data_IF_379013016100
#
_entry.id   IF_379013016100
#
_cell.length_a   1.000
_cell.length_b   1.000
_cell.length_c   1.000
_cell.angle_alpha   90.00
_cell.angle_beta   90.00
_cell.angle_gamma   90.00
#
_symmetry.space_group_name_H-M   'P 1'
#
loop_
_entity.id
_entity.type
_entity.pdbx_description
1 polymer ?
#
# COMPACT_ATOMS: atom_id res chain seq x y z
N UNK A 1 -9.66 -12.63 9.42
CA UNK A 1 -9.94 -12.34 7.90
C UNK A 1 -9.76 -11.22 7.61
N UNK A 2 -8.40 -10.41 6.93
CA UNK A 2 -8.09 -9.40 7.02
C UNK A 2 -9.17 -8.82 5.82
N UNK A 3 -10.15 -8.12 5.89
CA UNK A 3 -10.95 -7.11 5.34
C UNK A 3 -10.16 -6.96 4.60
N UNK A 4 -10.91 -7.03 2.72
CA UNK A 4 -10.28 -6.46 1.24
C UNK A 4 -10.29 -5.12 1.93
N UNK A 5 -9.25 -4.43 2.04
CA UNK A 5 -9.11 -3.20 1.68
C UNK A 5 -8.97 -2.92 0.37
N UNK A 6 -9.83 -2.70 -0.88
CA UNK A 6 -9.81 -2.54 -1.99
C UNK A 6 -8.51 -1.71 -2.62
N UNK A 7 -8.11 -1.55 -4.06
CA UNK A 7 -7.25 -0.77 -4.52
C UNK A 7 -7.22 0.68 -3.70
N UNK A 8 -6.16 0.93 -3.09
CA UNK A 8 -5.43 2.21 -3.08
C UNK A 8 -4.35 2.91 -2.56
N UNK A 9 -3.93 3.79 -3.05
CA UNK A 9 -2.80 4.44 -2.68
C UNK A 9 -2.35 5.40 -1.82
N UNK A 10 -1.23 5.07 -0.78
CA UNK A 10 -0.79 5.93 0.08
C UNK A 10 0.34 6.97 -0.74
N UNK A 11 0.11 8.38 -0.16
CA UNK A 11 0.85 9.14 -0.91
C UNK A 11 1.54 10.12 0.52
N UNK A 12 3.16 9.89 0.15
CA UNK A 12 3.89 10.40 1.53
C UNK A 12 4.05 11.44 0.54
N UNK A 13 4.72 12.79 2.07
CA UNK A 13 4.88 14.11 1.67
C UNK A 13 5.99 14.33 2.35
N UNK A 14 6.89 15.57 1.90
CA UNK A 14 7.85 15.54 2.98
C UNK A 14 7.03 16.78 3.96
N UNK A 15 7.84 16.73 5.30
CA UNK A 15 7.41 17.32 5.79
C UNK A 15 7.18 19.23 5.88
N UNK A 16 5.93 20.16 5.94
CA UNK A 16 5.43 19.71 7.18
C UNK A 16 4.25 19.14 6.93
N UNK A 17 3.65 18.17 5.62
CA UNK A 17 2.88 17.71 5.00
C UNK A 17 2.23 16.36 5.41
N UNK A 18 0.98 16.31 6.14
CA UNK A 18 0.82 15.02 6.35
C UNK A 18 0.53 13.82 5.50
N UNK A 19 1.41 12.50 5.15
CA UNK A 19 0.34 11.78 4.28
C UNK A 19 -0.53 11.58 4.16
N UNK A 20 -1.31 11.33 2.89
CA UNK A 20 -3.16 10.97 2.51
C UNK A 20 -3.19 9.68 1.65
N UNK A 21 -3.99 9.35 2.25
CA UNK A 21 -4.66 7.69 1.36
C UNK A 21 -6.03 7.82 0.29
N UNK A 22 -5.50 7.75 -0.77
CA UNK A 22 -5.97 7.82 -2.04
C UNK A 22 -6.94 6.56 -2.03
N UNK A 23 -8.44 6.24 -2.15
CA UNK A 23 -9.33 5.10 -2.52
C UNK A 23 -10.19 5.72 -3.95
N UNK A 24 -10.16 4.29 -4.35
CA UNK A 24 -11.74 4.70 -5.88
C UNK A 24 -12.54 3.59 -5.19
N UNK A 25 -13.90 4.14 -4.71
CA UNK A 25 -14.73 3.45 -4.20
C UNK A 25 -16.08 3.78 -5.24
N UNK A 26 -16.52 2.59 -5.76
CA UNK A 26 -17.81 2.61 -7.06
C UNK A 26 -17.15 3.65 -7.97
N UNK A 27 -18.05 5.48 -7.81
CA UNK A 27 -17.44 6.05 -8.19
C UNK A 27 -16.99 7.32 -7.95
N UNK A 28 -16.36 7.25 -7.05
CA UNK A 28 -16.36 7.93 -6.16
C UNK A 28 -14.70 8.15 -5.81
N UNK A 29 -13.85 9.23 -5.43
CA UNK A 29 -12.25 9.09 -5.30
C UNK A 29 -12.61 10.10 -3.71
N UNK A 30 -11.71 9.59 -2.38
CA UNK A 30 -11.99 9.59 -1.42
C UNK A 30 -10.47 9.86 -0.67
N UNK A 31 -10.42 10.95 -0.29
CA UNK A 31 -8.77 11.46 0.45
C UNK A 31 -8.74 11.05 2.03
N UNK A 32 -8.37 10.04 2.40
CA UNK A 32 -8.39 10.26 3.84
C UNK A 32 -6.59 10.64 4.44
N UNK A 33 -7.13 11.40 5.25
CA UNK A 33 -5.83 12.60 5.87
C UNK A 33 -6.33 12.61 7.18
N UNK A 34 -6.62 12.05 8.25
CA UNK A 34 -6.93 11.21 9.62
C UNK A 34 -6.06 10.37 9.93
N UNK A 35 -4.66 10.68 10.90
CA UNK A 35 -3.64 9.79 11.47
C UNK A 35 -4.42 8.55 11.62
N UNK A 36 -5.56 8.63 12.28
CA UNK A 36 -6.19 6.78 12.65
C UNK A 36 -6.39 5.84 11.09
N UNK A 37 -7.09 6.59 10.06
CA UNK A 37 -7.18 6.12 9.02
C UNK A 37 -6.19 5.91 7.99
N UNK A 38 -5.00 6.79 8.07
CA UNK A 38 -3.63 6.47 7.42
C UNK A 38 -3.30 5.35 7.68
N UNK A 39 -3.27 4.95 9.14
CA UNK A 39 -2.82 4.09 9.92
C UNK A 39 -3.14 2.52 9.78
N UNK A 40 -4.63 2.83 9.41
CA UNK A 40 -4.82 1.75 9.42
C UNK A 40 -4.49 0.98 7.14
N UNK A 41 -4.06 1.74 6.70
CA UNK A 41 -3.77 1.30 5.64
C UNK A 41 -2.52 1.27 5.45
N UNK A 42 -1.28 1.83 6.18
CA UNK A 42 -0.09 1.38 6.14
C UNK A 42 -0.13 0.09 6.79
N UNK A 43 -1.23 -0.54 8.13
CA UNK A 43 -0.86 -1.73 8.63
C UNK A 43 -1.06 -2.72 7.18
N UNK A 44 -1.85 -2.39 6.24
CA UNK A 44 -2.71 -3.20 5.44
C UNK A 44 -1.54 -3.65 4.45
N UNK A 45 -0.82 -2.86 4.08
CA UNK A 45 0.38 -2.61 2.74
C UNK A 45 1.46 -3.42 3.83
N UNK A 46 1.97 -2.77 5.02
CA UNK A 46 2.78 -4.08 5.68
C UNK A 46 2.49 -5.46 6.07
N UNK A 47 1.67 -6.07 5.54
CA UNK A 47 1.08 -7.05 6.25
C UNK A 47 1.09 -7.86 4.44
N UNK A 48 1.07 -7.15 3.54
CA UNK A 48 1.07 -7.42 2.17
C UNK A 48 2.93 -7.25 2.09
N UNK A 49 3.63 -6.43 2.33
CA UNK A 49 4.87 -6.45 2.22
C UNK A 49 5.54 -7.82 2.66
N UNK A 50 5.28 -7.79 4.20
CA UNK A 50 5.87 -8.82 5.27
C UNK A 50 5.53 -10.24 4.55
N UNK A 51 4.69 -10.57 3.31
CA UNK A 51 4.31 -12.29 3.01
C UNK A 51 4.95 -12.04 1.17
N UNK A 52 5.73 -10.65 0.90
CA UNK A 52 6.11 -10.84 -0.18
C UNK A 52 7.92 -11.45 0.25
N UNK A 53 8.16 -11.78 -1.09
CA UNK A 53 9.53 -12.24 -1.10
C UNK A 53 10.96 -11.13 -0.71
N UNK A 54 11.98 -11.57 -0.25
CA UNK A 54 12.80 -10.67 -0.04
C UNK A 54 13.41 -10.39 -1.60
N UNK A 55 14.21 -9.07 -1.56
CA UNK A 55 14.89 -8.44 -2.85
C UNK A 55 15.59 -9.21 -3.53
N UNK A 56 16.10 -10.13 -2.80
CA UNK A 56 17.38 -10.78 -3.65
C UNK A 56 16.29 -12.09 -4.30
N UNK A 57 15.56 -12.39 -3.65
CA UNK A 57 14.68 -13.76 -4.05
C UNK A 57 13.77 -13.21 -5.28
N UNK A 58 12.97 -12.05 -4.99
CA UNK A 58 12.06 -11.68 -6.07
C UNK A 58 13.19 -11.52 -7.49
N UNK A 59 14.41 -10.96 -7.31
CA UNK A 59 14.98 -10.79 -8.57
C UNK A 59 16.01 -12.10 -9.17
N UNK A 60 15.94 -13.00 -8.42
CA UNK A 60 16.30 -14.46 -8.52
C UNK A 60 14.79 -14.90 -9.47
N UNK A 61 13.59 -14.84 -8.90
CA UNK A 61 12.33 -14.89 -9.62
C UNK A 61 12.25 -14.31 -10.91
N UNK A 62 12.43 -13.00 -10.55
CA UNK A 62 12.12 -12.26 -12.03
C UNK A 62 12.66 -12.75 -13.09
N UNK A 63 14.53 -12.80 -12.89
CA UNK A 63 15.62 -13.53 -14.17
C UNK A 63 14.75 -14.82 -14.77
N UNK A 64 14.47 -16.10 -13.76
CA UNK A 64 13.77 -17.38 -14.00
C UNK A 64 12.86 -16.83 -15.56
N UNK A 65 11.91 -16.17 -14.79
CA UNK A 65 10.77 -15.79 -15.59
C UNK A 65 10.94 -15.01 -16.82
N UNK A 66 12.18 -14.51 -17.49
CA UNK A 66 12.73 -13.49 -18.82
C UNK A 66 13.59 -14.68 -19.25
N UNK A 67 13.48 -16.03 -19.02
CA UNK A 67 14.56 -17.05 -19.50
C UNK A 67 13.58 -18.05 -20.28
#
# INVERSE_FOLDING_TARGET
MPTATGRFIIMDFPQPDHPVVYLEVMSEEVYLEKPEQIRRYQQAYDHVQTEALPVDESRDLIRDLLT
#
